data_IF_118681717795
#
_entry.id   IF_118681717795
#
_cell.length_a   1.000
_cell.length_b   1.000
_cell.length_c   1.000
_cell.angle_alpha   90.00
_cell.angle_beta   90.00
_cell.angle_gamma   90.00
#
_symmetry.space_group_name_H-M   'P 1'
#
loop_
_entity.id
_entity.type
_entity.pdbx_description
1 polymer ?
#
# COMPACT_ATOMS: atom_id res chain seq x y z
N UNK A 1 -42.28 -88.72 25.37
CA UNK A 1 -40.97 -88.99 25.43
C UNK A 1 -40.50 -90.48 25.12
N UNK A 2 -40.96 -91.06 25.69
CA UNK A 2 -40.82 -92.47 26.14
C UNK A 2 -40.11 -92.74 27.62
N UNK A 3 -39.84 -91.72 28.24
CA UNK A 3 -39.27 -91.29 29.38
C UNK A 3 -40.23 -91.87 30.67
N UNK A 4 -39.65 -92.18 31.46
CA UNK A 4 -41.10 -92.35 33.02
C UNK A 4 -40.51 -91.50 33.90
N UNK A 5 -41.77 -91.01 34.95
CA UNK A 5 -41.12 -89.91 36.26
C UNK A 5 -39.94 -90.19 36.64
N UNK A 6 -40.55 -91.51 37.25
CA UNK A 6 -40.18 -92.72 38.05
C UNK A 6 -40.21 -94.02 38.22
N UNK A 7 -39.59 -95.25 38.51
CA UNK A 7 -39.53 -96.06 38.17
C UNK A 7 -41.19 -97.19 39.00
N UNK A 8 -41.78 -96.23 39.33
CA UNK A 8 -43.03 -96.42 40.36
C UNK A 8 -44.36 -95.92 39.81
N UNK A 9 -44.43 -94.61 38.80
CA UNK A 9 -45.71 -94.68 38.04
C UNK A 9 -45.64 -95.57 37.43
N UNK A 10 -47.37 -95.44 37.26
CA UNK A 10 -48.31 -96.76 35.97
C UNK A 10 -49.15 -95.92 36.08
N UNK A 11 -49.94 -96.68 34.58
CA UNK A 11 -50.95 -96.15 34.13
C UNK A 11 -51.70 -97.81 34.00
N UNK A 12 -53.02 -97.57 33.73
CA UNK A 12 -53.64 -98.84 33.67
C UNK A 12 -53.79 -98.92 31.64
N UNK A 13 -53.43 -99.53 31.59
CA UNK A 13 -53.68 -100.04 29.53
C UNK A 13 -55.18 -100.30 29.66
N UNK A 14 -55.63 -99.98 28.23
CA UNK A 14 -56.81 -100.02 27.91
C UNK A 14 -57.16 -101.94 27.01
N UNK A 15 -55.56 -102.15 26.29
CA UNK A 15 -55.73 -103.20 25.42
C UNK A 15 -54.59 -104.27 25.83
N UNK A 16 -53.97 -103.80 27.00
CA UNK A 16 -52.34 -104.97 27.65
C UNK A 16 -51.56 -104.63 26.95
N UNK A 17 -51.02 -103.93 25.79
CA UNK A 17 -49.90 -104.04 25.06
C UNK A 17 -48.73 -102.65 25.89
N UNK A 18 -49.24 -101.78 26.31
CA UNK A 18 -48.49 -100.83 26.99
C UNK A 18 -47.11 -100.25 25.97
N UNK A 19 -47.76 -99.75 25.14
CA UNK A 19 -47.23 -99.23 23.68
C UNK A 19 -48.27 -97.94 23.25
N UNK A 20 -49.60 -97.72 23.62
CA UNK A 20 -50.21 -96.29 23.35
C UNK A 20 -49.51 -95.17 23.91
N UNK A 21 -49.90 -93.94 23.93
CA UNK A 21 -49.53 -92.47 24.03
C UNK A 21 -49.65 -92.51 25.58
N UNK A 22 -48.81 -92.08 26.22
CA UNK A 22 -48.86 -92.48 27.98
C UNK A 22 -48.24 -93.53 28.80
N UNK A 23 -47.94 -94.58 27.83
CA UNK A 23 -47.96 -95.97 28.44
C UNK A 23 -46.55 -95.92 28.07
N UNK A 24 -45.83 -96.80 29.18
CA UNK A 24 -44.18 -96.94 29.09
C UNK A 24 -44.22 -98.65 29.44
N UNK A 25 -42.57 -99.01 29.56
CA UNK A 25 -42.67 -100.58 29.66
C UNK A 25 -40.93 -100.35 30.69
N UNK A 26 -40.86 -101.26 31.57
CA UNK A 26 -39.89 -101.39 32.95
C UNK A 26 -38.37 -101.10 32.08
N UNK A 27 -38.27 -101.33 30.90
CA UNK A 27 -36.78 -100.94 30.05
C UNK A 27 -36.55 -99.56 29.82
N UNK A 28 -37.71 -98.88 29.98
CA UNK A 28 -38.19 -97.38 29.23
C UNK A 28 -36.81 -96.56 30.17
N UNK A 29 -36.17 -95.20 29.97
CA UNK A 29 -35.40 -94.21 30.44
C UNK A 29 -36.03 -93.60 31.88
N UNK A 30 -35.67 -93.33 32.83
CA UNK A 30 -36.29 -92.64 34.19
C UNK A 30 -35.85 -91.35 34.06
N UNK A 31 -36.67 -90.67 34.97
CA UNK A 31 -35.94 -88.86 35.18
C UNK A 31 -36.40 -88.07 34.69
N UNK A 32 -38.13 -88.42 33.72
CA UNK A 32 -38.67 -87.53 33.39
C UNK A 32 -39.30 -86.30 34.40
N UNK A 33 -38.93 -85.17 34.55
CA UNK A 33 -39.58 -84.29 35.56
C UNK A 33 -41.17 -83.55 35.11
N UNK A 34 -41.79 -83.81 33.80
CA UNK A 34 -42.92 -83.24 33.74
C UNK A 34 -43.30 -84.51 32.51
N UNK A 35 -43.99 -85.43 32.96
CA UNK A 35 -44.47 -86.65 32.42
C UNK A 35 -45.94 -86.10 31.72
N UNK A 36 -46.44 -84.85 32.05
CA UNK A 36 -47.31 -83.95 30.73
C UNK A 36 -46.89 -83.45 30.00
N UNK A 37 -45.87 -83.06 29.70
CA UNK A 37 -45.40 -82.58 28.64
C UNK A 37 -44.13 -83.37 27.55
N UNK A 38 -44.17 -83.89 26.64
CA UNK A 38 -43.59 -84.80 25.73
C UNK A 38 -42.33 -84.72 25.31
N UNK A 39 -42.13 -82.99 25.57
CA UNK A 39 -40.72 -82.42 25.13
C UNK A 39 -40.14 -82.59 26.53
N UNK A 40 -40.37 -82.54 27.39
CA UNK A 40 -39.51 -82.49 28.72
C UNK A 40 -38.92 -83.51 29.43
N UNK A 41 -37.58 -84.31 29.09
CA UNK A 41 -37.05 -85.57 29.59
C UNK A 41 -35.78 -85.25 29.30
N UNK A 42 -34.74 -85.92 30.15
CA UNK A 42 -33.59 -85.81 30.36
C UNK A 42 -32.54 -85.97 28.99
N UNK A 43 -32.41 -84.84 28.79
CA UNK A 43 -31.08 -84.86 27.18
C UNK A 43 -31.82 -84.20 26.24
N UNK A 44 -33.44 -84.10 26.70
CA UNK A 44 -34.19 -82.92 25.86
C UNK A 44 -33.15 -81.17 25.15
N UNK A 45 -33.54 -81.01 24.22
CA UNK A 45 -32.75 -79.93 23.75
C UNK A 45 -33.53 -78.43 24.80
N UNK A 46 -32.95 -77.82 25.13
CA UNK A 46 -33.36 -76.44 25.74
C UNK A 46 -33.84 -75.72 25.14
N UNK A 47 -35.29 -74.72 25.18
CA UNK A 47 -35.49 -73.97 24.73
C UNK A 47 -35.56 -72.63 25.15
N UNK A 48 -34.66 -71.64 24.56
CA UNK A 48 -33.67 -70.80 25.37
C UNK A 48 -34.81 -69.65 25.80
N UNK A 49 -35.26 -69.13 27.07
CA UNK A 49 -35.48 -68.59 27.94
C UNK A 49 -36.70 -68.89 27.94
N UNK A 50 -37.56 -69.98 28.12
CA UNK A 50 -38.86 -70.39 28.29
C UNK A 50 -39.47 -70.73 29.78
N UNK A 51 -38.04 -70.61 30.56
CA UNK A 51 -38.84 -70.89 32.46
C UNK A 51 -39.27 -72.45 32.64
N UNK A 52 -38.59 -73.64 31.20
CA UNK A 52 -39.19 -74.97 31.65
C UNK A 52 -37.64 -75.51 31.40
N UNK A 53 -37.55 -76.27 32.66
CA UNK A 53 -36.10 -77.48 32.39
C UNK A 53 -36.54 -78.39 31.85
N UNK A 54 -36.26 -78.20 30.32
CA UNK A 54 -36.81 -79.49 29.50
C UNK A 54 -36.14 -80.60 29.38
N UNK A 55 -34.64 -80.59 29.44
CA UNK A 55 -33.57 -81.78 30.33
C UNK A 55 -33.34 -82.19 31.31
N UNK A 56 -34.47 -81.84 32.24
CA UNK A 56 -34.31 -82.17 33.21
C UNK A 56 -33.11 -82.12 34.87
N UNK A 57 -31.92 -81.11 34.36
CA UNK A 57 -30.88 -80.87 34.95
C UNK A 57 -30.55 -79.73 35.80
N UNK A 58 -32.09 -79.05 36.17
CA UNK A 58 -31.77 -77.92 37.28
C UNK A 58 -31.66 -76.49 36.39
N UNK A 59 -31.54 -76.74 34.90
CA UNK A 59 -30.96 -75.37 34.81
C UNK A 59 -31.92 -74.70 33.76
N UNK A 60 -31.66 -73.72 33.53
CA UNK A 60 -32.40 -72.84 32.35
C UNK A 60 -31.13 -72.35 31.16
N UNK A 61 -31.43 -72.69 29.77
CA UNK A 61 -30.50 -71.77 28.43
C UNK A 61 -31.12 -70.27 28.62
N UNK A 62 -30.26 -69.12 29.10
CA UNK A 62 -30.64 -68.03 28.96
C UNK A 62 -29.60 -67.24 28.15
N UNK A 63 -30.20 -66.17 26.80
CA UNK A 63 -29.17 -65.71 26.34
C UNK A 63 -28.18 -64.50 27.55
N UNK A 64 -27.25 -64.20 26.93
CA UNK A 64 -26.07 -62.99 27.40
C UNK A 64 -26.06 -61.64 27.69
N UNK A 65 -26.21 -60.95 28.55
CA UNK A 65 -26.15 -59.75 28.61
C UNK A 65 -25.06 -59.10 29.94
N UNK A 66 -24.05 -59.49 30.02
CA UNK A 66 -22.93 -59.82 31.08
C UNK A 66 -22.64 -58.27 31.18
N UNK A 67 -22.99 -57.11 30.25
CA UNK A 67 -22.99 -55.50 31.39
C UNK A 67 -24.13 -55.21 31.80
N UNK A 68 -25.11 -55.46 31.91
CA UNK A 68 -26.47 -55.46 31.92
C UNK A 68 -26.91 -54.01 31.41
N UNK A 69 -26.88 -53.85 30.15
CA UNK A 69 -27.26 -52.36 29.50
C UNK A 69 -28.92 -52.82 29.00
N UNK A 70 -29.40 -53.73 29.22
CA UNK A 70 -30.77 -54.03 28.40
C UNK A 70 -30.61 -54.67 27.01
N UNK A 71 -29.79 -54.70 26.11
CA UNK A 71 -29.01 -55.50 24.98
C UNK A 71 -28.43 -56.32 25.17
N UNK A 72 -28.79 -57.74 24.35
CA UNK A 72 -28.01 -58.98 24.59
C UNK A 72 -27.69 -59.30 23.34
N UNK A 73 -26.88 -60.40 23.57
CA UNK A 73 -26.02 -61.04 22.17
C UNK A 73 -26.60 -62.15 21.65
N UNK A 74 -26.24 -63.15 20.76
CA UNK A 74 -26.50 -64.37 20.36
C UNK A 74 -25.96 -65.63 21.42
N UNK A 75 -25.14 -65.00 22.17
CA UNK A 75 -24.17 -65.97 23.17
C UNK A 75 -24.87 -66.60 24.30
N UNK A 76 -25.52 -67.89 24.72
CA UNK A 76 -25.86 -68.49 25.84
C UNK A 76 -25.19 -68.43 27.10
N UNK A 77 -26.16 -68.51 28.08
CA UNK A 77 -25.51 -68.67 29.62
C UNK A 77 -26.60 -69.90 30.10
N UNK A 78 -26.30 -70.38 31.29
CA UNK A 78 -27.24 -71.52 32.26
C UNK A 78 -27.31 -70.25 33.40
N UNK A 79 -28.60 -70.52 33.64
CA UNK A 79 -29.29 -69.88 34.72
C UNK A 79 -29.25 -70.77 35.57
N UNK A 80 -29.76 -70.72 36.91
CA UNK A 80 -29.79 -71.18 38.09
C UNK A 80 -30.45 -71.27 39.29
N UNK A 81 -31.73 -70.28 38.86
CA UNK A 81 -32.94 -70.35 38.86
C UNK A 81 -33.71 -70.70 38.48
N UNK A 82 -33.72 -70.83 37.28
CA UNK A 82 -34.70 -71.38 35.80
C UNK A 82 -35.17 -69.87 35.56
N UNK A 83 -35.49 -68.74 35.91
CA UNK A 83 -35.23 -67.34 35.57
C UNK A 83 -34.20 -66.20 34.88
N UNK A 84 -34.41 -66.24 33.14
CA UNK A 84 -33.65 -65.34 32.79
C UNK A 84 -33.30 -64.00 32.89
N UNK A 85 -33.45 -63.28 34.20
CA UNK A 85 -33.57 -62.21 34.70
C UNK A 85 -32.14 -61.57 35.38
N UNK A 86 -31.47 -62.76 36.34
CA UNK A 86 -30.40 -62.43 36.71
C UNK A 86 -29.38 -61.42 36.20
N UNK A 87 -27.83 -61.42 36.54
CA UNK A 87 -27.00 -60.17 36.11
C UNK A 87 -26.14 -60.89 35.42
N UNK A 88 -26.06 -60.57 34.22
CA UNK A 88 -25.33 -61.24 33.12
C UNK A 88 -25.89 -62.36 32.44
N UNK A 89 -27.86 -62.04 32.28
CA UNK A 89 -28.88 -62.88 31.83
C UNK A 89 -29.71 -62.19 30.64
N UNK A 90 -29.95 -62.29 30.03
CA UNK A 90 -31.36 -61.96 28.88
C UNK A 90 -32.73 -62.78 28.51
N UNK A 91 -33.58 -62.42 28.35
CA UNK A 91 -34.69 -62.89 28.08
C UNK A 91 -34.57 -63.15 26.38
N UNK A 92 -35.22 -63.94 25.73
CA UNK A 92 -35.76 -64.01 24.09
C UNK A 92 -36.43 -62.70 23.45
N UNK A 93 -36.73 -61.83 24.45
CA UNK A 93 -37.59 -60.64 24.70
C UNK A 93 -36.73 -59.33 24.15
N UNK A 94 -35.50 -59.78 24.80
CA UNK A 94 -34.68 -58.21 25.22
C UNK A 94 -33.98 -57.88 23.76
N UNK A 95 -33.45 -56.63 23.57
CA UNK A 95 -33.08 -56.24 21.80
C UNK A 95 -32.13 -57.17 21.68
N UNK A 96 -31.62 -57.24 20.81
CA UNK A 96 -30.76 -58.08 19.86
C UNK A 96 -29.48 -56.56 19.62
N UNK A 97 -28.41 -57.02 19.33
CA UNK A 97 -27.02 -55.53 18.73
C UNK A 97 -26.30 -55.59 19.62
N UNK A 98 -25.89 -55.81 20.61
CA UNK A 98 -24.64 -55.49 21.76
C UNK A 98 -23.79 -55.62 20.93
N UNK A 99 -22.72 -54.99 20.46
CA UNK A 99 -21.24 -54.96 19.86
C UNK A 99 -20.29 -55.12 20.83
N UNK A 100 -20.33 -54.92 22.22
CA UNK A 100 -19.49 -55.00 23.32
C UNK A 100 -20.10 -55.35 25.00
N UNK A 101 -20.37 -56.52 24.80
CA UNK A 101 -21.02 -57.37 25.88
C UNK A 101 -20.37 -56.97 27.13
N UNK A 102 -19.40 -56.72 27.62
CA UNK A 102 -18.52 -56.10 28.70
C UNK A 102 -18.33 -54.44 29.49
N UNK A 103 -19.37 -53.48 28.34
CA UNK A 103 -19.01 -52.22 28.50
C UNK A 103 -20.95 -51.95 28.51
N UNK A 104 -21.56 -51.55 29.34
CA UNK A 104 -22.58 -51.10 29.30
C UNK A 104 -23.19 -49.64 28.72
N UNK A 105 -22.03 -48.98 28.45
CA UNK A 105 -22.04 -47.60 27.44
C UNK A 105 -22.40 -47.88 25.95
N UNK A 106 -21.77 -49.45 25.13
CA UNK A 106 -21.83 -49.48 23.77
C UNK A 106 -23.12 -50.55 23.49
N UNK A 107 -23.86 -49.47 22.73
CA UNK A 107 -25.41 -50.39 22.67
C UNK A 107 -25.97 -49.92 21.48
N UNK A 108 -26.81 -50.99 20.99
CA UNK A 108 -27.95 -50.48 19.86
C UNK A 108 -28.46 -48.73 20.02
N UNK A 109 -28.16 -47.67 19.17
CA UNK A 109 -28.67 -46.55 19.15
C UNK A 109 -28.13 -45.28 20.53
N UNK A 110 -27.27 -45.52 21.30
CA UNK A 110 -26.79 -44.59 22.38
C UNK A 110 -26.29 -43.60 21.18
N UNK A 111 -25.82 -42.33 22.03
CA UNK A 111 -25.16 -41.23 21.09
C UNK A 111 -23.38 -41.42 20.88
N UNK A 112 -23.10 -41.65 19.78
CA UNK A 112 -21.93 -41.63 19.67
C UNK A 112 -20.26 -40.64 20.19
N UNK A 113 -19.17 -41.15 20.66
CA UNK A 113 -18.32 -40.37 21.51
C UNK A 113 -17.11 -40.23 20.67
N UNK A 114 -17.73 -39.18 19.57
CA UNK A 114 -16.52 -38.85 18.71
C UNK A 114 -15.41 -39.09 18.78
N UNK A 115 -14.63 -39.73 17.46
CA UNK A 115 -13.10 -39.93 17.63
C UNK A 115 -12.51 -41.04 18.97
N UNK A 116 -13.20 -41.86 19.47
CA UNK A 116 -12.62 -42.38 20.70
C UNK A 116 -12.22 -43.89 20.01
N UNK A 117 -12.76 -44.31 18.96
CA UNK A 117 -12.29 -45.47 18.13
C UNK A 117 -13.43 -46.56 18.76
N UNK A 118 -14.13 -46.20 19.25
CA UNK A 118 -15.55 -47.62 19.55
C UNK A 118 -16.59 -47.26 18.50
N UNK A 119 -16.89 -48.09 17.58
CA UNK A 119 -18.65 -48.14 17.39
C UNK A 119 -19.42 -47.94 18.72
N UNK A 120 -19.83 -47.08 19.32
CA UNK A 120 -20.86 -46.97 21.15
C UNK A 120 -22.23 -47.64 20.25
N UNK A 121 -22.55 -47.25 19.39
CA UNK A 121 -23.87 -47.51 19.17
C UNK A 121 -24.59 -48.30 17.82
N UNK A 122 -23.46 -49.69 17.78
CA UNK A 122 -23.17 -50.82 17.02
C UNK A 122 -23.99 -50.57 15.64
N UNK A 123 -24.18 -49.56 14.87
CA UNK A 123 -23.93 -49.42 13.79
C UNK A 123 -23.47 -49.45 12.69
N UNK A 124 -22.01 -50.01 13.08
CA UNK A 124 -20.65 -50.55 12.27
C UNK A 124 -20.06 -49.65 12.12
N UNK A 125 -20.18 -48.20 12.13
CA UNK A 125 -19.41 -47.07 12.00
C UNK A 125 -19.14 -46.56 13.36
N UNK A 126 -17.74 -45.82 13.19
CA UNK A 126 -17.43 -44.77 14.41
C UNK A 126 -17.90 -43.14 13.59
N UNK A 127 -18.10 -42.12 14.57
CA UNK A 127 -17.96 -41.00 14.23
C UNK A 127 -16.38 -40.23 14.39
N UNK A 128 -16.17 -40.13 13.69
CA UNK A 128 -14.56 -38.93 13.20
C UNK A 128 -15.23 -37.89 12.88
N UNK A 129 -13.60 -36.86 13.77
CA UNK A 129 -13.51 -35.62 12.78
C UNK A 129 -13.53 -35.29 11.74
N UNK A 130 -13.99 -34.81 10.62
CA UNK A 130 -13.52 -34.30 9.46
C UNK A 130 -12.43 -33.42 9.33
N UNK A 131 -11.61 -34.02 8.20
CA UNK A 131 -10.41 -32.82 7.50
C UNK A 131 -10.44 -33.63 6.18
N UNK A 132 -11.23 -32.76 5.41
CA UNK A 132 -11.54 -32.74 3.92
C UNK A 132 -10.73 -33.16 2.68
N UNK A 133 -9.54 -32.36 3.21
CA UNK A 133 -8.36 -31.75 2.40
C UNK A 133 -7.28 -32.46 2.41
N UNK A 134 -7.17 -33.19 4.10
CA UNK A 134 -5.74 -33.91 4.82
C UNK A 134 -4.66 -32.75 4.78
N UNK A 135 -5.11 -31.70 5.51
CA UNK A 135 -4.11 -30.34 5.92
C UNK A 135 -3.99 -30.99 7.51
N UNK A 136 -4.47 -32.01 8.16
CA UNK A 136 -4.15 -32.04 9.39
C UNK A 136 -4.98 -31.12 10.20
N UNK A 137 -5.72 -30.55 9.87
CA UNK A 137 -6.55 -29.27 10.72
C UNK A 137 -7.82 -29.36 10.42
N UNK A 138 -8.74 -29.95 11.79
CA UNK A 138 -10.10 -29.71 11.29
C UNK A 138 -10.78 -27.97 11.59
N UNK A 139 -11.97 -28.34 10.01
CA UNK A 139 -12.74 -26.88 10.32
C UNK A 139 -12.71 -26.11 11.48
N UNK A 140 -13.43 -26.99 12.31
CA UNK A 140 -14.29 -26.45 13.24
C UNK A 140 -14.34 -28.43 14.61
N UNK A 141 -14.89 -27.48 15.72
CA UNK A 141 -15.03 -28.94 16.96
C UNK A 141 -16.35 -29.49 16.63
N UNK A 142 -17.23 -29.65 15.65
CA UNK A 142 -18.16 -30.22 14.93
C UNK A 142 -18.68 -30.68 13.79
N UNK A 143 -17.37 -30.72 12.98
CA UNK A 143 -17.41 -31.18 11.77
C UNK A 143 -17.27 -32.61 12.21
N UNK A 144 -17.94 -33.62 11.40
CA UNK A 144 -17.87 -35.29 11.35
C UNK A 144 -17.95 -36.20 10.53
N UNK A 145 -17.63 -36.67 10.61
CA UNK A 145 -17.57 -38.10 9.60
C UNK A 145 -17.81 -39.87 9.77
N UNK A 146 -18.37 -40.42 9.11
CA UNK A 146 -18.43 -41.77 9.47
C UNK A 146 -17.49 -42.47 8.96
N UNK A 147 -16.58 -43.29 9.70
CA UNK A 147 -15.79 -44.63 9.67
C UNK A 147 -15.94 -45.52 9.75
N UNK A 148 -15.38 -46.74 8.92
CA UNK A 148 -15.80 -47.51 9.04
C UNK A 148 -15.30 -49.10 9.50
N UNK A 149 -13.39 -48.51 9.42
CA UNK A 149 -12.74 -49.20 10.31
C UNK A 149 -12.39 -48.75 12.19
N UNK A 150 -12.60 -47.37 11.92
CA UNK A 150 -13.45 -47.37 13.74
C UNK A 150 -11.80 -46.43 14.30
N UNK A 151 -10.88 -45.99 13.49
CA UNK A 151 -9.39 -45.41 13.58
C UNK A 151 -9.04 -44.28 13.19
N UNK A 152 -10.43 -43.34 12.41
CA UNK A 152 -10.21 -42.17 12.40
C UNK A 152 -8.58 -41.81 11.84
N UNK A 153 -8.25 -41.92 10.91
CA UNK A 153 -7.13 -41.70 10.53
C UNK A 153 -7.12 -41.84 8.80
N UNK A 154 -8.17 -42.29 8.23
CA UNK A 154 -8.16 -42.18 6.52
C UNK A 154 -8.61 -40.79 6.04
N UNK A 155 -8.52 -40.62 4.49
CA UNK A 155 -8.43 -39.50 4.22
C UNK A 155 -9.74 -38.95 4.42
N UNK A 156 -9.88 -37.48 4.68
CA UNK A 156 -11.10 -36.86 5.10
C UNK A 156 -11.53 -37.26 6.76
N UNK A 157 -10.52 -37.86 7.50
CA UNK A 157 -11.11 -37.88 8.03
C UNK A 157 -9.60 -37.69 9.88
N UNK A 158 -10.12 -36.84 11.05
CA UNK A 158 -9.61 -36.51 11.98
C UNK A 158 -10.04 -37.20 13.52
N UNK A 159 -8.96 -36.65 14.39
CA UNK A 159 -8.53 -37.13 15.58
C UNK A 159 -8.63 -36.27 16.45
N UNK A 160 -9.34 -36.00 17.33
CA UNK A 160 -9.72 -35.13 18.81
C UNK A 160 -8.35 -34.77 18.82
N UNK A 161 -7.10 -35.12 18.62
CA UNK A 161 -5.89 -33.83 18.96
C UNK A 161 -5.74 -33.18 17.53
N UNK A 162 -6.03 -33.04 16.94
CA UNK A 162 -5.74 -32.18 15.78
C UNK A 162 -6.10 -30.91 15.98
N UNK A 163 -5.69 -30.23 15.40
CA UNK A 163 -5.68 -28.74 15.17
C UNK A 163 -7.23 -28.36 15.25
N UNK A 164 -7.82 -27.52 15.50
CA UNK A 164 -9.03 -26.31 14.71
C UNK A 164 -8.40 -25.14 14.18
N UNK A 165 -9.70 -24.52 12.89
CA UNK A 165 -9.78 -23.67 12.63
C UNK A 165 -9.25 -23.34 11.14
N UNK A 166 -9.28 -24.09 10.22
CA UNK A 166 -9.26 -24.25 8.80
C UNK A 166 -10.58 -23.60 8.21
N UNK A 167 -10.50 -22.37 7.84
CA UNK A 167 -11.51 -21.70 6.88
C UNK A 167 -11.77 -21.79 5.40
N UNK A 168 -11.21 -23.23 5.04
CA UNK A 168 -11.60 -23.63 3.79
C UNK A 168 -11.10 -25.05 3.42
N UNK A 169 -11.79 -26.08 4.69
CA UNK A 169 -11.68 -27.92 4.83
C UNK A 169 -11.46 -28.08 3.36
N UNK A 170 -12.20 -27.64 1.91
CA UNK A 170 -11.72 -28.11 0.54
C UNK A 170 -10.07 -27.50 -0.13
N UNK A 171 -9.06 -27.43 0.84
CA UNK A 171 -8.39 -26.55 0.07
C UNK A 171 -6.92 -26.64 1.20
N UNK A 172 -6.09 -27.64 1.26
CA UNK A 172 -5.45 -28.07 1.83
C UNK A 172 -3.94 -26.87 1.89
N UNK A 173 -4.17 -25.81 1.41
CA UNK A 173 -3.34 -24.47 1.58
C UNK A 173 -3.38 -23.90 2.57
N UNK A 174 -4.87 -23.58 3.00
CA UNK A 174 -5.66 -23.01 3.66
C UNK A 174 -6.14 -23.06 5.37
N UNK A 175 -5.20 -23.01 6.27
CA UNK A 175 -4.79 -23.23 7.47
C UNK A 175 -4.80 -22.19 8.43
N UNK A 176 -5.09 -22.21 9.55
CA UNK A 176 -4.02 -22.02 10.92
C UNK A 176 -2.61 -22.22 10.67
N UNK A 177 -1.51 -20.46 10.17
CA UNK A 177 -0.40 -21.08 9.67
C UNK A 177 0.52 -21.15 8.74
N UNK A 178 -0.68 -21.26 7.89
CA UNK A 178 -0.10 -21.60 6.59
C UNK A 178 0.97 -20.42 6.02
N UNK A 179 1.47 -20.37 4.78
CA UNK A 179 2.02 -19.05 3.99
C UNK A 179 1.22 -18.51 3.45
N UNK A 180 0.57 -16.87 3.50
CA UNK A 180 0.14 -16.08 2.49
C UNK A 180 0.34 -16.19 1.12
N UNK A 181 0.11 -16.39 -0.26
CA UNK A 181 0.15 -15.96 -1.02
C UNK A 181 -0.39 -14.62 -1.56
N UNK A 182 0.74 -14.24 -1.69
CA UNK A 182 0.19 -12.16 -1.77
C UNK A 182 -0.45 -12.17 -3.29
N UNK A 183 -1.60 -11.63 -2.90
CA UNK A 183 -2.61 -11.25 -3.93
C UNK A 183 -3.82 -11.88 -4.70
N UNK A 184 -3.89 -13.34 -3.80
CA UNK A 184 -4.09 -14.20 -4.27
C UNK A 184 -6.38 -14.08 -4.13
N UNK A 185 -6.42 -13.40 -2.86
CA UNK A 185 -7.72 -12.92 -2.49
C UNK A 185 -8.25 -14.49 -1.28
N UNK A 186 -7.27 -14.82 -1.05
CA UNK A 186 -7.81 -15.90 0.12
C UNK A 186 -7.08 -15.93 1.23
N UNK A 187 -7.96 -15.93 2.71
CA UNK A 187 -7.00 -16.10 3.69
C UNK A 187 -6.23 -16.64 3.89
N UNK A 188 -4.93 -17.74 3.94
CA UNK A 188 -4.76 -18.79 3.43
C UNK A 188 -4.17 -18.80 5.04
N UNK A 189 -3.89 -18.11 5.77
CA UNK A 189 -3.54 -18.25 7.10
C UNK A 189 -4.26 -18.43 8.21
N UNK A 190 -5.80 -17.92 7.94
CA UNK A 190 -6.89 -17.73 8.79
C UNK A 190 -6.92 -16.63 9.66
N UNK A 191 -6.23 -15.67 9.60
CA UNK A 191 -6.13 -14.17 10.62
C UNK A 191 -7.04 -13.54 10.34
N UNK A 192 -7.51 -14.01 9.26
CA UNK A 192 -8.93 -13.20 9.03
C UNK A 192 -8.42 -11.55 8.07
N UNK A 193 -6.91 -11.77 7.51
CA UNK A 193 -6.95 -10.89 6.29
C UNK A 193 -5.94 -11.42 5.50
N UNK A 194 -5.84 -10.74 3.86
CA UNK A 194 -5.45 -11.49 2.92
C UNK A 194 -3.89 -10.83 3.03
N UNK A 195 -3.16 -10.80 2.28
CA UNK A 195 -1.75 -9.88 2.56
C UNK A 195 -1.47 -9.49 0.42
N UNK A 196 -1.86 -8.54 1.17
CA UNK A 196 -1.96 -7.22 -0.83
C UNK A 196 -0.47 -6.93 -0.87
N UNK A 197 0.34 -6.44 -1.94
CA UNK A 197 1.01 -5.39 -2.43
C UNK A 197 0.75 -3.62 -1.76
N UNK A 198 2.05 -3.29 -1.30
CA UNK A 198 1.54 -1.61 -1.23
C UNK A 198 1.52 -1.08 -2.31
N UNK A 199 0.71 0.29 -2.13
CA UNK A 199 0.63 1.28 -2.81
C UNK A 199 0.03 2.77 -2.10
N UNK A 200 1.25 2.64 -1.45
CA UNK A 200 0.78 3.71 -0.43
C UNK A 200 0.32 5.00 -1.10
N UNK A 201 0.94 6.10 -2.02
CA UNK A 201 0.00 6.93 -2.67
C UNK A 201 -1.19 7.16 -3.59
N UNK A 202 -1.82 5.40 -3.83
CA UNK A 202 -2.19 5.00 -4.72
C UNK A 202 -2.60 6.01 -6.67
N UNK A 203 -1.46 5.72 -6.61
CA UNK A 203 -0.76 6.09 -8.20
C UNK A 203 -0.88 4.85 -9.09
N UNK A 204 -1.02 3.63 -8.42
CA UNK A 204 -0.90 2.23 -9.41
C UNK A 204 0.22 1.76 -9.68
N UNK A 205 1.11 1.84 -9.01
CA UNK A 205 2.68 1.55 -9.26
C UNK A 205 3.13 0.98 -7.99
N UNK A 206 3.66 -0.13 -7.54
CA UNK A 206 4.05 -0.95 -6.47
C UNK A 206 5.67 -0.30 -6.38
N UNK A 207 6.59 -0.14 -5.21
CA UNK A 207 7.93 0.23 -4.78
C UNK A 207 8.78 -0.63 -6.12
N UNK A 208 8.26 -1.96 -5.22
CA UNK A 208 8.97 -3.42 -5.10
C UNK A 208 8.44 -3.69 -5.48
N UNK A 209 8.67 -5.66 -5.87
CA UNK A 209 7.89 -6.76 -5.59
C UNK A 209 7.92 -7.52 -4.36
N UNK A 210 8.07 -6.58 -2.81
CA UNK A 210 8.32 -7.28 -1.74
C UNK A 210 7.32 -6.19 -0.62
N UNK A 211 7.06 -5.12 -0.72
CA UNK A 211 5.99 -4.52 0.02
C UNK A 211 4.83 -4.91 -0.19
N UNK A 212 4.35 -4.67 1.32
CA UNK A 212 3.07 -5.81 1.27
C UNK A 212 2.18 -5.30 2.40
N UNK A 213 1.20 -5.30 2.57
CA UNK A 213 -0.02 -4.69 3.20
C UNK A 213 -1.02 -5.99 3.55
N UNK A 214 -1.62 -5.83 5.08
CA UNK A 214 -3.11 -6.64 5.16
C UNK A 214 -4.04 -5.57 4.78
N UNK A 215 -5.03 -6.89 3.72
CA UNK A 215 -6.45 -6.57 3.84
C UNK A 215 -6.98 -6.89 4.08
N UNK A 216 -8.43 -6.67 4.47
CA UNK A 216 -9.49 -6.93 5.44
C UNK A 216 -10.41 -7.41 4.68
N UNK A 217 -10.85 -7.30 3.39
CA UNK A 217 -11.57 -7.30 2.51
C UNK A 217 -11.48 -8.90 1.58
N UNK A 218 -10.02 -8.42 1.38
CA UNK A 218 -9.11 -9.64 0.69
C UNK A 218 -9.06 -9.32 -1.13
N UNK A 219 -9.40 -8.40 -1.27
CA UNK A 219 -9.60 -8.00 -2.99
C UNK A 219 -8.75 -6.89 -3.41
N UNK A 220 -7.67 -6.20 -2.41
CA UNK A 220 -6.57 -5.61 -2.88
C UNK A 220 -6.97 -4.51 -3.59
N UNK A 221 -7.80 -3.59 -3.47
CA UNK A 221 -8.20 -3.00 -4.19
C UNK A 221 -8.61 -1.63 -3.16
N UNK A 222 -8.13 -1.72 -1.95
CA UNK A 222 -8.25 -0.37 -1.39
C UNK A 222 -7.45 0.35 -1.20
N UNK A 223 -7.02 1.54 -0.91
CA UNK A 223 -6.49 2.79 -0.40
C UNK A 223 -5.09 2.04 0.01
N UNK A 224 -3.70 2.71 -0.57
CA UNK A 224 -2.80 1.86 -0.14
C UNK A 224 -1.93 0.53 -0.63
N UNK A 225 -3.39 -0.70 -1.31
CA UNK A 225 -3.22 -1.60 -1.42
C UNK A 225 -2.99 -1.89 -3.27
N UNK A 226 -2.20 -2.93 -3.56
CA UNK A 226 -1.68 -2.81 -5.17
C UNK A 226 -2.69 -4.55 -5.72
N UNK A 227 -2.81 -4.56 -6.53
CA UNK A 227 -2.47 -6.48 -7.22
C UNK A 227 -1.56 -6.93 -7.56
N UNK A 228 -1.24 -7.99 -7.62
CA UNK A 228 0.14 -8.36 -8.69
C UNK A 228 0.55 -8.05 -10.04
N UNK A 229 -0.33 -7.57 -10.21
CA UNK A 229 -0.65 -7.14 -11.94
C UNK A 229 -0.06 -5.77 -12.05
N UNK A 230 0.19 -4.82 -10.98
CA UNK A 230 0.42 -3.37 -10.66
C UNK A 230 2.06 -3.57 -11.23
N UNK A 231 2.24 -2.26 -12.29
CA UNK A 231 3.90 -1.75 -12.29
C UNK A 231 4.18 -2.02 -11.10
N UNK A 232 5.88 -1.94 -11.17
CA UNK A 232 7.07 -1.55 -9.95
C UNK A 232 7.74 -0.72 -10.33
N UNK A 233 8.67 -0.46 -9.49
CA UNK A 233 9.65 0.63 -9.45
C UNK A 233 8.95 1.95 -9.41
N UNK A 234 8.40 2.06 -8.28
CA UNK A 234 7.97 3.83 -7.82
C UNK A 234 9.50 4.17 -7.10
N UNK A 235 9.80 5.23 -7.14
CA UNK A 235 11.29 5.52 -6.36
C UNK A 235 10.44 6.36 -5.15
N UNK A 236 9.47 6.63 -4.89
CA UNK A 236 8.62 7.60 -4.28
C UNK A 236 7.60 6.95 -4.07
N UNK A 237 7.00 6.03 -3.48
CA UNK A 237 5.72 5.45 -2.53
C UNK A 237 4.92 6.32 -1.79
N UNK A 238 5.45 7.89 -1.67
CA UNK A 238 4.47 8.42 -0.85
C UNK A 238 4.20 9.47 -1.48
N UNK A 239 4.49 9.92 -2.96
CA UNK A 239 4.16 11.06 -4.11
C UNK A 239 3.34 10.03 -4.83
N UNK A 240 2.18 10.38 -5.33
CA UNK A 240 1.87 10.18 -6.30
C UNK A 240 2.31 10.52 -7.85
N UNK A 241 2.90 11.84 -7.80
CA UNK A 241 3.34 12.35 -9.45
C UNK A 241 4.89 12.03 -9.36
N UNK A 242 5.22 10.38 -8.65
CA UNK A 242 6.62 10.04 -8.96
C UNK A 242 6.51 8.72 -8.83
N UNK A 243 6.83 8.64 -10.42
CA UNK A 243 6.69 6.77 -10.85
C UNK A 243 7.37 6.60 -12.15
N UNK A 244 7.62 5.23 -12.59
CA UNK A 244 8.30 4.99 -13.92
C UNK A 244 7.05 6.15 -14.91
N UNK A 245 7.38 6.81 -16.01
CA UNK A 245 7.13 7.24 -16.69
C UNK A 245 6.41 8.80 -16.43
N UNK A 246 6.36 9.36 -15.39
CA UNK A 246 5.71 10.38 -14.67
C UNK A 246 6.27 11.71 -15.38
N UNK A 247 5.49 12.51 -15.73
CA UNK A 247 6.20 14.02 -16.43
C UNK A 247 6.78 14.31 -15.79
N UNK A 248 8.28 15.30 -16.24
CA UNK A 248 9.25 15.49 -15.23
C UNK A 248 8.84 17.14 -15.26
N UNK A 249 9.03 17.43 -13.92
CA UNK A 249 9.43 18.97 -13.26
C UNK A 249 10.35 19.61 -13.35
N UNK A 250 10.82 20.29 -14.93
CA UNK A 250 11.87 20.95 -14.92
C UNK A 250 12.83 21.53 -13.92
N UNK A 251 13.41 21.17 -13.72
CA UNK A 251 14.79 21.57 -11.73
C UNK A 251 14.23 22.02 -11.14
N UNK A 252 13.13 20.66 -10.34
CA UNK A 252 12.85 20.68 -9.09
C UNK A 252 13.52 19.92 -8.56
N UNK A 253 14.70 19.15 -8.92
CA UNK A 253 15.77 18.28 -7.76
C UNK A 253 14.50 16.92 -7.67
N UNK A 254 13.86 16.62 -8.65
CA UNK A 254 13.08 15.14 -8.07
C UNK A 254 12.86 14.68 -9.48
N UNK A 255 13.62 13.36 -9.67
CA UNK A 255 13.24 12.52 -10.58
C UNK A 255 11.85 11.72 -10.65
N UNK A 256 10.98 12.53 -11.33
CA UNK A 256 9.43 12.09 -10.97
C UNK A 256 9.18 10.94 -11.89
N UNK A 257 10.02 10.47 -12.87
CA UNK A 257 9.89 9.23 -13.63
C UNK A 257 10.80 7.97 -13.48
N UNK A 258 11.46 8.32 -12.40
CA UNK A 258 12.59 7.00 -12.02
C UNK A 258 13.50 6.69 -12.94
N UNK A 259 13.99 7.76 -13.71
CA UNK A 259 15.23 7.08 -14.84
C UNK A 259 16.26 7.45 -14.15
N UNK A 260 16.64 8.10 -12.66
CA UNK A 260 18.07 8.61 -12.13
C UNK A 260 18.13 9.64 -12.84
N UNK A 261 17.55 10.58 -13.53
CA UNK A 261 18.08 12.03 -14.17
C UNK A 261 16.87 13.10 -13.66
N UNK A 262 17.31 13.93 -13.86
CA UNK A 262 16.41 15.09 -13.80
C UNK A 262 16.49 15.68 -14.89
N UNK A 263 15.42 16.73 -15.16
CA UNK A 263 15.52 17.32 -16.76
C UNK A 263 15.48 19.07 -15.98
N UNK A 264 16.63 19.72 -16.14
CA UNK A 264 17.72 20.82 -16.00
C UNK A 264 17.23 21.53 -17.23
N UNK A 265 17.04 23.28 -17.71
CA UNK A 265 17.44 24.02 -18.84
C UNK A 265 18.86 24.03 -19.46
N UNK A 266 19.11 24.25 -20.34
CA UNK A 266 20.27 24.19 -20.78
C UNK A 266 21.14 25.89 -20.68
N UNK A 267 22.33 26.21 -20.39
CA UNK A 267 23.57 27.08 -20.56
C UNK A 267 24.62 26.51 -20.51
N UNK A 268 25.06 26.52 -22.24
CA UNK A 268 25.81 25.76 -22.17
C UNK A 268 27.16 26.13 -22.24
N UNK A 269 27.32 27.32 -22.35
CA UNK A 269 28.91 28.50 -22.26
C UNK A 269 28.54 29.16 -20.78
N UNK A 270 27.86 28.64 -19.62
CA UNK A 270 28.01 28.81 -18.61
C UNK A 270 27.74 30.41 -17.93
N UNK A 271 26.97 31.33 -19.04
CA UNK A 271 27.22 32.62 -18.82
C UNK A 271 26.13 33.32 -17.59
N UNK A 272 25.43 31.89 -17.18
CA UNK A 272 24.13 32.34 -16.09
C UNK A 272 22.49 32.98 -16.99
N UNK A 273 22.40 32.55 -18.20
CA UNK A 273 21.37 32.66 -19.16
C UNK A 273 21.12 31.39 -19.63
N UNK A 274 19.74 31.32 -19.44
CA UNK A 274 19.47 29.60 -20.22
C UNK A 274 18.29 29.90 -21.49
N UNK A 275 18.66 29.21 -22.12
CA UNK A 275 17.96 28.58 -23.13
C UNK A 275 16.74 28.01 -23.15
N UNK A 276 15.39 27.43 -23.76
CA UNK A 276 14.40 27.26 -23.38
C UNK A 276 14.60 25.22 -23.85
N UNK A 277 15.47 25.40 -24.22
CA UNK A 277 15.96 23.69 -24.26
C UNK A 277 16.40 23.08 -23.30
N UNK A 278 16.36 21.92 -22.97
CA UNK A 278 16.48 20.54 -21.72
C UNK A 278 17.59 19.90 -21.95
N UNK A 279 17.99 19.40 -20.78
CA UNK A 279 19.74 18.33 -21.02
C UNK A 279 19.13 17.42 -19.49
N UNK A 280 19.64 16.50 -19.56
CA UNK A 280 19.35 15.22 -18.32
C UNK A 280 20.26 15.54 -17.50
N UNK A 281 20.04 15.80 -16.47
CA UNK A 281 21.06 16.26 -15.04
C UNK A 281 21.19 14.34 -14.62
N UNK A 282 22.37 13.89 -14.38
CA UNK A 282 22.58 12.55 -13.99
C UNK A 282 22.81 12.57 -11.90
N UNK A 283 22.80 13.77 -11.20
CA UNK A 283 23.00 13.79 -10.23
C UNK A 283 21.55 14.58 -9.25
N UNK A 284 20.82 14.94 -10.54
CA UNK A 284 19.60 15.62 -10.17
C UNK A 284 19.36 17.11 -9.43
N UNK A 285 20.53 17.40 -9.46
CA UNK A 285 21.09 19.05 -9.52
C UNK A 285 20.72 19.98 -10.34
N UNK A 286 20.94 20.77 -10.84
CA UNK A 286 20.80 21.34 -12.12
C UNK A 286 21.88 22.56 -12.26
N UNK A 287 22.95 22.54 -11.49
CA UNK A 287 24.27 23.35 -11.03
C UNK A 287 24.91 22.86 -11.55
N UNK A 288 25.01 22.15 -12.05
CA UNK A 288 26.74 21.50 -13.31
C UNK A 288 26.61 22.05 -14.46
N UNK A 289 28.11 22.24 -14.75
CA UNK A 289 28.57 23.09 -16.03
C UNK A 289 27.05 22.32 -17.24
N UNK A 290 26.83 23.50 -17.98
CA UNK A 290 26.43 23.32 -19.25
C UNK A 290 24.39 23.22 -18.86
N UNK A 291 24.56 23.42 -17.43
CA UNK A 291 22.74 23.27 -16.70
C UNK A 291 22.65 24.66 -15.91
N UNK A 292 20.92 24.38 -16.13
CA UNK A 292 20.43 25.69 -15.24
C UNK A 292 19.19 25.24 -15.03
N UNK A 293 19.07 26.47 -13.85
CA UNK A 293 17.56 26.55 -12.77
C UNK A 293 16.37 27.15 -13.58
N UNK A 294 14.98 26.93 -13.22
CA UNK A 294 14.02 27.66 -13.79
C UNK A 294 14.18 28.87 -13.20
N UNK A 295 14.99 29.14 -12.03
CA UNK A 295 15.28 30.90 -11.85
C UNK A 295 16.43 31.23 -12.78
N UNK A 296 17.11 30.95 -13.08
CA UNK A 296 18.29 31.45 -14.26
C UNK A 296 17.81 32.65 -15.19
N UNK A 297 17.96 33.30 -15.54
CA UNK A 297 17.08 34.75 -16.44
C UNK A 297 17.06 33.38 -17.98
N UNK A 298 15.64 33.99 -18.58
CA UNK A 298 15.48 33.19 -19.99
C UNK A 298 15.75 34.11 -20.98
N UNK A 299 16.16 33.49 -21.93
CA UNK A 299 16.50 34.75 -23.53
C UNK A 299 17.51 34.49 -23.96
N UNK A 300 18.80 33.44 -23.82
CA UNK A 300 20.04 33.42 -24.12
C UNK A 300 19.86 32.82 -25.58
N UNK A 301 20.18 34.07 -27.05
CA UNK A 301 20.25 33.20 -28.27
C UNK A 301 21.15 33.03 -28.56
N UNK A 302 22.45 32.85 -27.89
CA UNK A 302 23.70 32.07 -28.88
C UNK A 302 24.24 31.35 -27.51
N UNK A 303 23.80 30.27 -26.78
CA UNK A 303 24.32 28.94 -26.03
C UNK A 303 25.78 28.32 -26.32
N UNK A 304 26.58 29.10 -27.20
CA UNK A 304 27.61 28.76 -27.31
C UNK A 304 28.49 29.30 -27.24
N UNK A 305 28.37 31.03 -26.61
CA UNK A 305 29.31 32.05 -26.27
C UNK A 305 28.83 32.94 -25.52
N UNK A 306 29.56 32.81 -24.17
CA UNK A 306 28.97 33.41 -22.70
C UNK A 306 29.24 35.02 -23.09
N UNK A 307 29.66 35.69 -24.48
CA UNK A 307 29.71 36.97 -24.49
C UNK A 307 28.29 37.26 -25.38
N UNK A 308 27.39 36.51 -25.35
CA UNK A 308 25.67 37.39 -26.26
C UNK A 308 24.78 36.69 -25.42
N UNK A 309 24.07 37.34 -24.38
CA UNK A 309 23.33 37.11 -23.58
C UNK A 309 21.96 38.66 -23.36
N UNK A 310 21.18 38.70 -22.74
CA UNK A 310 20.32 39.63 -22.51
C UNK A 310 21.10 40.40 -21.80
N UNK A 311 20.85 41.84 -22.21
CA UNK A 311 21.41 42.76 -21.58
C UNK A 311 22.98 43.04 -21.60
N UNK A 312 23.73 42.64 -22.62
CA UNK A 312 25.46 42.97 -23.27
C UNK A 312 25.32 43.88 -23.99
N UNK A 313 26.07 44.74 -24.13
CA UNK A 313 26.50 45.96 -24.90
C UNK A 313 26.50 45.37 -26.47
N UNK A 314 25.72 45.83 -27.23
CA UNK A 314 25.92 45.35 -28.70
C UNK A 314 27.10 46.30 -28.88
N UNK A 315 27.95 44.87 -30.30
CA UNK A 315 28.87 45.17 -31.00
C UNK A 315 28.74 45.96 -32.17
N UNK A 316 28.81 46.81 -32.68
CA UNK A 316 28.53 47.98 -33.40
C UNK A 316 29.02 47.28 -35.11
N UNK A 317 28.30 46.94 -35.66
CA UNK A 317 28.39 46.30 -37.41
C UNK A 317 29.68 45.07 -37.38
N UNK A 318 29.19 43.88 -36.08
CA UNK A 318 29.53 42.80 -36.60
C UNK A 318 28.18 42.02 -36.63
N UNK A 319 27.52 42.40 -36.76
CA UNK A 319 26.02 41.42 -37.79
C UNK A 319 24.99 40.52 -36.29
N UNK A 320 26.38 40.57 -35.46
CA UNK A 320 25.47 39.54 -34.08
C UNK A 320 24.46 40.32 -33.26
N UNK A 321 23.71 40.08 -32.65
CA UNK A 321 22.79 40.45 -32.03
C UNK A 321 23.04 39.69 -30.59
N UNK A 322 23.87 40.76 -29.72
CA UNK A 322 24.71 40.24 -29.11
C UNK A 322 23.96 40.59 -27.32
N UNK A 323 22.98 41.03 -27.26
CA UNK A 323 22.12 41.47 -26.36
C UNK A 323 20.36 40.80 -26.21
N UNK A 324 20.25 40.09 -27.02
CA UNK A 324 19.35 38.76 -27.53
C UNK A 324 17.91 39.78 -27.81
N UNK A 325 18.35 41.42 -27.61
CA UNK A 325 16.91 42.24 -28.09
C UNK A 325 16.07 42.06 -29.50
N UNK A 326 16.70 41.15 -30.47
CA UNK A 326 15.87 41.51 -31.64
C UNK A 326 16.96 42.32 -32.75
N UNK A 327 17.64 43.06 -32.36
CA UNK A 327 18.47 44.14 -33.29
C UNK A 327 20.28 43.95 -32.75
N UNK A 328 19.98 43.75 -34.21
CA UNK A 328 21.80 43.81 -34.48
C UNK A 328 21.96 45.70 -35.03
N UNK A 329 22.94 45.99 -34.00
CA UNK A 329 23.27 47.17 -34.73
C UNK A 329 24.15 47.56 -35.81
N UNK A 330 24.27 48.61 -36.91
CA UNK A 330 25.12 49.34 -37.88
C UNK A 330 26.12 49.93 -37.21
N UNK A 331 27.15 50.37 -37.97
CA UNK A 331 28.59 50.98 -37.50
C UNK A 331 28.39 52.19 -35.75
N UNK A 332 29.21 52.10 -35.82
CA UNK A 332 29.34 53.80 -35.03
C UNK A 332 30.28 54.59 -35.53
N UNK A 333 29.99 55.72 -36.26
CA UNK A 333 30.08 56.61 -37.35
C UNK A 333 31.62 57.63 -36.36
N UNK A 334 31.60 57.90 -35.29
CA UNK A 334 32.38 58.84 -34.81
C UNK A 334 33.25 58.15 -33.46
N UNK A 335 33.06 56.87 -33.29
CA UNK A 335 34.10 55.67 -32.41
C UNK A 335 33.70 56.06 -31.11
N UNK A 336 32.64 56.52 -30.37
CA UNK A 336 32.43 56.90 -29.12
C UNK A 336 32.05 55.28 -28.11
N UNK A 337 31.60 54.43 -28.94
CA UNK A 337 31.02 52.99 -28.27
C UNK A 337 29.33 53.09 -28.10
N UNK A 338 28.74 53.51 -28.64
CA UNK A 338 27.59 53.81 -28.79
C UNK A 338 27.11 53.75 -30.89
N UNK A 339 25.80 52.17 -31.27
CA UNK A 339 25.68 52.57 -32.54
C UNK A 339 25.55 53.39 -32.63
N UNK A 340 25.23 53.68 -34.00
CA UNK A 340 24.89 54.69 -35.06
C UNK A 340 23.11 55.29 -34.68
N UNK A 341 22.38 54.15 -34.52
CA UNK A 341 20.93 53.61 -34.24
C UNK A 341 20.24 53.53 -33.42
N UNK A 342 21.74 54.29 -31.87
CA UNK A 342 21.32 54.85 -30.51
C UNK A 342 21.68 55.71 -30.03
N UNK A 343 23.00 56.04 -30.70
CA UNK A 343 23.18 57.73 -30.32
C UNK A 343 22.69 58.67 -30.33
N UNK A 344 22.36 59.41 -29.84
CA UNK A 344 21.56 60.71 -29.79
C UNK A 344 22.98 61.76 -30.51
N UNK A 345 24.08 61.44 -30.78
CA UNK A 345 25.22 62.35 -31.48
C UNK A 345 25.96 61.47 -32.53
N UNK A 346 25.38 60.72 -33.12
CA UNK A 346 26.35 60.05 -34.36
C UNK A 346 27.56 60.41 -35.23
N UNK A 347 27.30 61.42 -34.96
CA UNK A 347 28.92 62.03 -35.75
C UNK A 347 29.63 62.66 -34.50
N UNK A 348 29.58 63.01 -33.93
CA UNK A 348 30.15 64.09 -32.34
C UNK A 348 30.18 63.02 -31.26
N UNK A 349 31.49 62.16 -31.35
CA UNK A 349 31.77 61.48 -30.00
C UNK A 349 31.48 62.16 -28.50
N UNK A 350 30.48 61.43 -27.82
CA UNK A 350 29.94 61.79 -26.95
C UNK A 350 29.04 60.42 -26.06
N UNK A 351 29.99 59.56 -25.97
CA UNK A 351 29.64 57.90 -24.86
C UNK A 351 28.76 58.21 -23.42
N UNK A 352 28.81 59.36 -23.24
CA UNK A 352 27.77 59.20 -21.88
C UNK A 352 26.22 59.68 -22.00
N UNK A 353 25.70 59.84 -23.53
CA UNK A 353 24.38 60.28 -24.30
C UNK A 353 23.53 61.24 -23.19
N UNK A 354 24.55 62.50 -22.49
CA UNK A 354 23.84 63.36 -22.17
C UNK A 354 22.96 63.94 -22.66
N UNK A 355 21.39 63.92 -22.60
CA UNK A 355 20.56 64.93 -23.24
C UNK A 355 19.88 65.59 -22.03
N UNK A 356 19.99 66.82 -21.83
CA UNK A 356 19.75 67.53 -20.77
C UNK A 356 17.98 68.48 -21.15
N UNK A 357 17.68 68.57 -22.29
CA UNK A 357 16.37 68.41 -22.34
C UNK A 357 15.45 67.50 -23.02
N UNK A 358 15.83 66.37 -23.08
CA UNK A 358 15.10 65.12 -23.70
C UNK A 358 14.58 65.56 -25.54
N UNK A 359 15.27 66.00 -25.94
CA UNK A 359 14.78 66.10 -27.19
C UNK A 359 15.04 65.41 -28.03
N UNK A 360 15.87 64.46 -27.83
CA UNK A 360 16.59 63.04 -28.72
C UNK A 360 17.83 63.44 -29.44
N UNK A 361 18.42 64.78 -28.97
CA UNK A 361 19.47 65.21 -29.29
C UNK A 361 20.44 65.51 -28.46
N UNK A 362 22.09 64.82 -28.15
CA UNK A 362 22.63 64.80 -27.15
C UNK A 362 23.34 66.28 -27.19
N UNK A 363 23.58 66.64 -25.72
CA UNK A 363 23.98 68.15 -25.69
C UNK A 363 25.54 68.45 -26.34
N UNK A 364 26.15 67.53 -27.13
CA UNK A 364 27.80 67.30 -27.51
C UNK A 364 26.77 68.00 -29.14
N UNK A 365 25.77 67.60 -29.86
CA UNK A 365 25.71 67.70 -30.95
C UNK A 365 24.24 68.97 -31.10
N UNK A 366 23.30 69.32 -29.99
CA UNK A 366 22.45 69.94 -29.78
C UNK A 366 23.02 71.58 -29.72
N UNK A 367 22.47 71.92 -31.10
CA UNK A 367 22.59 73.23 -31.96
C UNK A 367 21.99 74.28 -30.56
N UNK A 368 20.93 73.88 -30.20
CA UNK A 368 19.57 74.54 -28.64
C UNK A 368 20.48 74.21 -27.46
N UNK A 369 21.27 73.16 -27.12
CA UNK A 369 21.74 73.25 -25.62
C UNK A 369 22.21 74.62 -25.38
N UNK A 370 21.82 75.19 -24.22
CA UNK A 370 21.91 76.10 -23.28
C UNK A 370 22.52 76.12 -21.74
N UNK A 371 24.00 75.58 -22.25
CA UNK A 371 24.38 75.46 -20.66
C UNK A 371 24.69 76.82 -19.75
N UNK A 372 23.11 75.98 -18.85
CA UNK A 372 22.33 77.23 -17.61
C UNK A 372 23.54 77.82 -16.95
N UNK A 373 25.37 77.28 -16.60
CA UNK A 373 25.93 77.62 -15.91
C UNK A 373 26.33 79.39 -15.48
N UNK A 374 25.32 80.49 -16.68
CA UNK A 374 26.07 81.68 -16.34
C UNK A 374 24.75 82.36 -16.95
N UNK A 375 23.91 84.05 -16.19
CA UNK A 375 23.11 84.73 -16.09
C UNK A 375 23.16 85.68 -16.65
N UNK A 376 22.49 86.05 -17.87
CA UNK A 376 22.65 87.92 -18.38
C UNK A 376 21.16 87.93 -19.13
N UNK A 377 21.31 89.59 -18.94
CA UNK A 377 19.55 90.25 -19.01
C UNK A 377 19.67 91.16 -19.63
N UNK A 378 19.42 90.64 -21.20
CA UNK A 378 20.09 91.77 -22.27
C UNK A 378 20.72 90.67 -23.31
N UNK A 379 21.26 89.87 -22.73
CA UNK A 379 21.87 88.91 -23.81
C UNK A 379 22.30 87.36 -23.20
N UNK A 380 22.20 86.63 -24.15
CA UNK A 380 21.85 85.05 -24.14
C UNK A 380 23.15 84.78 -24.10
N UNK A 381 24.73 85.09 -23.90
CA UNK A 381 25.65 84.38 -23.54
C UNK A 381 26.67 85.06 -22.35
N UNK A 382 25.87 85.16 -21.36
CA UNK A 382 26.38 85.82 -19.85
C UNK A 382 28.11 85.09 -19.48
N UNK A 383 28.82 85.68 -19.10
CA UNK A 383 30.07 85.01 -18.31
C UNK A 383 30.62 85.41 -16.87
N UNK A 384 30.52 86.72 -16.16
CA UNK A 384 31.11 87.62 -15.23
C UNK A 384 30.78 88.39 -14.76
N UNK A 385 31.77 88.47 -13.30
CA UNK A 385 31.51 90.03 -12.46
C UNK A 385 31.02 91.54 -12.88
N UNK A 386 29.76 91.38 -14.44
CA UNK A 386 29.67 92.36 -14.60
C UNK A 386 28.03 92.30 -14.90
N UNK A 387 27.23 92.79 -14.08
CA UNK A 387 25.65 92.66 -14.39
C UNK A 387 25.03 93.95 -14.36
N UNK A 388 23.95 94.39 -15.56
CA UNK A 388 22.66 95.51 -15.05
C UNK A 388 21.69 95.32 -14.67
N UNK A 389 21.35 95.45 -13.42
CA UNK A 389 20.11 95.50 -12.83
C UNK A 389 19.47 96.83 -12.35
N UNK A 390 17.93 96.59 -12.44
CA UNK A 390 17.13 97.85 -12.57
C UNK A 390 17.93 99.38 -12.45
N UNK A 391 18.60 99.59 -14.14
CA UNK A 391 19.37 100.71 -14.55
C UNK A 391 20.41 100.40 -13.55
N UNK A 392 20.80 100.25 -12.32
CA UNK A 392 22.15 100.09 -12.02
C UNK A 392 23.11 99.41 -12.65
N UNK A 393 24.28 99.97 -13.12
CA UNK A 393 25.70 99.07 -13.26
C UNK A 393 26.44 98.54 -12.28
N UNK A 394 26.51 97.44 -11.91
CA UNK A 394 27.26 96.40 -11.11
C UNK A 394 28.64 96.19 -11.38
N UNK A 395 30.08 96.27 -10.73
CA UNK A 395 31.41 96.30 -11.08
C UNK A 395 31.69 95.20 -10.33
N UNK A 396 31.96 93.78 -10.10
CA UNK A 396 32.33 93.21 -8.93
C UNK A 396 33.94 93.13 -9.02
N UNK A 397 35.06 93.34 -8.05
CA UNK A 397 36.10 93.31 -7.86
C UNK A 397 37.25 94.39 -9.11
N UNK A 398 36.78 95.31 -9.35
CA UNK A 398 37.29 96.88 -9.90
C UNK A 398 39.04 96.93 -9.16
N UNK A 399 40.02 96.12 -9.29
CA UNK A 399 41.00 96.06 -9.00
C UNK A 399 42.12 97.26 -9.42
N UNK A 400 41.54 98.30 -10.46
CA UNK A 400 41.70 99.12 -11.30
C UNK A 400 40.62 100.07 -11.56
N UNK A 401 40.45 101.35 -11.20
CA UNK A 401 39.59 102.57 -11.50
C UNK A 401 39.00 102.92 -12.36
N UNK A 402 37.81 103.01 -12.54
CA UNK A 402 36.91 103.01 -13.39
C UNK A 402 37.28 104.57 -14.36
N UNK A 403 37.47 104.49 -15.79
CA UNK A 403 37.27 105.51 -16.82
C UNK A 403 36.42 106.10 -17.30
N UNK A 404 36.10 107.21 -17.31
CA UNK A 404 35.12 108.00 -18.30
C UNK A 404 35.09 109.30 -18.75
N UNK A 405 34.65 109.35 -20.38
CA UNK A 405 35.47 110.67 -20.92
C UNK A 405 34.40 111.62 -20.91
N UNK A 406 34.12 112.95 -20.66
CA UNK A 406 33.50 114.03 -20.52
C UNK A 406 33.74 114.55 -21.50
N UNK A 407 32.01 115.17 -21.64
CA UNK A 407 32.20 115.68 -23.18
C UNK A 407 32.73 116.53 -24.25
N UNK A 408 33.52 117.61 -22.98
CA UNK A 408 34.34 118.20 -23.76
C UNK A 408 35.98 117.42 -24.04
N UNK A 409 36.07 115.68 -24.10
CA UNK A 409 36.94 115.55 -24.69
C UNK A 409 38.14 114.70 -23.63
N UNK A 410 37.92 115.05 -22.28
CA UNK A 410 39.07 114.96 -21.59
C UNK A 410 38.28 113.63 -20.76
N UNK A 411 39.64 113.13 -20.60
CA UNK A 411 39.56 111.48 -19.94
C UNK A 411 39.81 111.68 -18.42
N UNK A 412 39.08 110.74 -17.55
CA UNK A 412 39.11 111.18 -16.08
C UNK A 412 39.19 109.30 -15.49
N UNK A 413 39.96 109.20 -14.71
CA UNK A 413 40.27 108.30 -14.20
C UNK A 413 39.39 107.77 -12.77
N UNK A 414 38.30 107.26 -12.12
CA UNK A 414 37.67 107.16 -10.91
C UNK A 414 37.71 106.26 -10.11
N UNK A 415 38.40 106.50 -9.14
CA UNK A 415 38.67 105.44 -7.96
C UNK A 415 37.73 105.58 -7.26
N UNK A 416 36.85 104.76 -6.17
CA UNK A 416 36.52 104.62 -5.20
C UNK A 416 37.26 103.95 -3.73
N UNK A 417 37.21 104.86 -3.33
CA UNK A 417 38.25 104.31 -1.86
C UNK A 417 37.43 103.07 -0.64
N UNK A 418 37.49 102.12 -0.34
CA UNK A 418 36.80 101.62 0.55
C UNK A 418 35.71 102.53 2.07
N UNK A 419 35.98 103.90 1.37
CA UNK A 419 34.83 104.91 2.29
C UNK A 419 33.90 105.18 1.92
N UNK A 420 33.72 104.70 0.07
CA UNK A 420 33.35 105.38 -0.62
C UNK A 420 33.30 106.88 -1.13
N UNK A 421 34.79 107.15 -0.97
CA UNK A 421 34.99 108.64 -1.88
C UNK A 421 35.70 108.29 -3.29
N UNK A 422 34.93 108.90 -3.91
CA UNK A 422 34.90 109.27 -5.62
C UNK A 422 36.33 110.23 -5.33
N UNK A 423 37.45 109.84 -5.77
CA UNK A 423 38.42 110.63 -6.36
C UNK A 423 39.05 110.32 -7.96
N UNK A 424 39.10 111.50 -8.75
CA UNK A 424 39.45 111.57 -10.27
C UNK A 424 40.38 112.64 -10.31
N UNK A 425 40.77 111.89 -11.40
CA UNK A 425 42.44 111.92 -12.09
C UNK A 425 42.20 112.51 -13.53
N UNK A 426 42.46 113.38 -14.11
CA UNK A 426 42.91 113.64 -15.49
C UNK A 426 43.67 112.94 -15.98
N UNK A 427 43.49 111.94 -17.17
CA UNK A 427 44.49 111.30 -17.59
C UNK A 427 44.17 111.09 -19.08
N UNK A 428 45.25 110.79 -19.39
CA UNK A 428 45.06 110.38 -21.07
C UNK A 428 44.26 109.79 -21.88
N UNK A 429 43.64 109.85 -22.71
CA UNK A 429 42.54 108.85 -23.28
C UNK A 429 43.15 107.99 -23.78
N UNK A 430 42.97 106.59 -23.22
CA UNK A 430 43.10 105.65 -24.19
C UNK A 430 42.04 105.58 -25.19
N UNK A 431 43.69 105.36 -26.46
CA UNK A 431 43.21 105.83 -27.84
C UNK A 431 41.97 104.99 -28.43
#
# INVERSE_FOLDING_TARGET
DGVRPNATCTVQSVDMDCNDAGEAVPSDPIGDCDDSNANVYPGAPEIIGNGIDENCDTQEVCYVDADNDGYRTNSTTFSVDMDCNDSGEATPSDPIGDCDDLNASVYPGTTEIVGNGIDDDCDGFELCYCDQDDDGVRPNATCTVQSADLDCNDSGEATPSDPIGDCDDSNAGVYPGASEIVGNGIDDDCDGFELCYCDQDDDGVRPDATCTVQSVDMDCNDSGEATPSDPIGDCDDSNANVYPGAPEIIGNDIDENCDTQELCYVDADDDGYRTNSTVASVDLDCMDSGEATPTDPAGDCNDGNAGINPGVTEICNDGIDNDCDGNSYGPDSDGDGICDEVDNCSSQYNPIQSDTDNDGVGDSCDPDFIDVENIGLGTNTPKTKFHLKNGKLFLDKISGSLMMKSPNGSCWLLTIDNSGNISSMKVDCPG
#
